data_IF_599635791498
#
_entry.id   IF_599635791498
#
_cell.length_a   1.000
_cell.length_b   1.000
_cell.length_c   1.000
_cell.angle_alpha   90.00
_cell.angle_beta   90.00
_cell.angle_gamma   90.00
#
_symmetry.space_group_name_H-M   'P 1'
#
loop_
_entity.id
_entity.type
_entity.pdbx_description
1 polymer ?
#
# COMPACT_ATOMS: atom_id res chain seq x y z
N UNK A 1 -12.03 8.62 -4.76
CA UNK A 1 -11.58 7.64 -4.44
C UNK A 1 -9.82 7.88 -4.19
N UNK A 2 -9.46 7.13 -3.98
CA UNK A 2 -7.72 7.10 -3.71
C UNK A 2 -6.91 6.65 -5.00
N UNK A 3 -6.89 7.46 -5.54
CA UNK A 3 -6.52 7.10 -7.31
C UNK A 3 -4.83 6.69 -7.14
N UNK A 4 -3.88 7.30 -6.50
CA UNK A 4 -3.02 7.03 -6.28
C UNK A 4 -2.16 5.65 -5.58
N UNK A 5 -3.36 5.30 -4.34
CA UNK A 5 -3.21 4.03 -4.60
C UNK A 5 -3.33 2.97 -4.99
N UNK A 6 -4.71 3.29 -5.93
CA UNK A 6 -5.62 1.90 -6.65
C UNK A 6 -4.78 1.69 -7.89
N UNK A 7 -4.13 2.72 -8.70
CA UNK A 7 -3.44 2.90 -9.74
C UNK A 7 -1.86 2.61 -9.91
N UNK A 8 -1.67 3.33 -8.55
CA UNK A 8 0.16 3.24 -8.12
C UNK A 8 0.48 4.63 -8.91
N UNK A 9 1.71 4.86 -9.22
CA UNK A 9 2.56 5.92 -9.91
C UNK A 9 3.91 5.41 -10.10
N UNK A 10 4.49 5.77 -11.21
CA UNK A 10 5.96 5.82 -11.55
C UNK A 10 6.72 7.01 -12.19
N UNK A 11 7.81 7.34 -11.44
CA UNK A 11 8.20 8.61 -12.45
C UNK A 11 9.45 9.06 -12.24
N UNK A 12 10.57 9.50 -12.75
CA UNK A 12 11.62 9.62 -12.64
C UNK A 12 11.90 11.53 -12.55
N UNK A 13 12.60 11.77 -11.67
CA UNK A 13 13.01 13.39 -11.81
C UNK A 13 14.42 13.21 -11.62
N UNK A 14 14.66 14.29 -11.94
CA UNK A 14 15.89 14.89 -11.45
C UNK A 14 16.68 14.98 -10.50
N UNK A 15 17.39 13.26 -10.10
CA UNK A 15 18.22 13.26 -8.71
C UNK A 15 16.88 12.38 -7.52
N UNK A 16 15.85 12.02 -8.69
CA UNK A 16 14.85 11.36 -7.49
C UNK A 16 13.70 10.71 -8.38
N UNK A 17 13.41 9.16 -7.37
CA UNK A 17 12.31 8.47 -8.77
C UNK A 17 11.41 8.15 -7.54
N UNK A 18 10.38 7.73 -7.76
CA UNK A 18 9.00 7.15 -7.21
C UNK A 18 8.84 6.25 -8.12
N UNK A 19 8.00 4.95 -6.86
CA UNK A 19 7.50 3.93 -7.49
C UNK A 19 6.00 3.52 -6.47
N UNK A 20 4.77 3.58 -6.74
CA UNK A 20 4.08 3.10 -5.67
C UNK A 20 3.18 2.20 -6.60
N UNK A 21 3.02 0.68 -5.98
CA UNK A 21 2.51 -0.42 -6.72
C UNK A 21 0.70 0.12 -6.42
N UNK A 22 0.20 -0.84 -7.04
CA UNK A 22 -1.73 -0.89 -7.10
C UNK A 22 -1.95 -1.27 -6.13
N UNK A 23 -3.15 -1.06 -5.68
CA UNK A 23 -4.06 -1.72 -4.95
C UNK A 23 -4.98 -2.29 -4.98
N UNK A 24 -5.78 -3.24 -4.18
CA UNK A 24 -7.54 -3.49 -4.52
C UNK A 24 -8.19 -2.36 -3.62
N UNK A 25 -9.60 -1.83 -4.49
CA UNK A 25 -10.40 -0.88 -3.77
C UNK A 25 -10.82 -1.24 -2.93
N UNK A 26 -11.19 -2.54 -2.61
CA UNK A 26 -12.32 -3.01 -1.38
C UNK A 26 -11.50 -2.84 -0.02
N UNK A 27 -10.11 -3.22 -0.22
CA UNK A 27 -8.70 -3.32 0.56
C UNK A 27 -8.50 -1.79 1.11
N UNK A 28 -8.51 -1.19 0.68
CA UNK A 28 -8.20 0.33 0.78
C UNK A 28 -9.45 1.39 1.55
N UNK A 29 -10.64 0.89 1.18
CA UNK A 29 -11.86 1.20 1.41
C UNK A 29 -11.87 0.82 2.88
N UNK A 30 -12.24 -0.85 3.10
CA UNK A 30 -12.14 -1.25 4.17
C UNK A 30 -11.09 -0.85 5.53
N UNK A 31 -9.62 -0.03 4.98
CA UNK A 31 -8.39 0.76 6.08
C UNK A 31 -9.40 1.77 6.09
N UNK A 32 -9.41 2.65 5.21
CA UNK A 32 -10.05 4.28 5.34
C UNK A 32 -11.05 4.04 6.47
N UNK A 33 -12.14 3.43 6.21
CA UNK A 33 -13.40 3.39 7.06
C UNK A 33 -12.65 2.89 8.69
N UNK A 34 -11.70 1.79 8.61
CA UNK A 34 -11.29 1.77 9.91
C UNK A 34 -10.41 2.55 10.62
N UNK A 35 -9.71 3.20 9.79
CA UNK A 35 -8.95 4.76 10.41
C UNK A 35 -10.32 5.82 10.95
N UNK A 36 -11.34 6.11 10.02
CA UNK A 36 -12.24 6.79 10.38
C UNK A 36 -12.60 6.40 11.45
N UNK A 37 -13.21 4.94 11.82
CA UNK A 37 -13.82 4.81 13.39
C UNK A 37 -12.88 4.96 14.67
N UNK A 38 -11.63 4.34 14.46
CA UNK A 38 -10.37 4.22 14.54
C UNK A 38 -9.26 5.37 14.57
N UNK A 39 -9.13 6.27 14.87
CA UNK A 39 -8.16 7.02 14.78
C UNK A 39 -6.70 6.94 15.01
N UNK A 40 -6.54 6.20 16.08
CA UNK A 40 -5.72 5.23 16.57
C UNK A 40 -5.23 3.70 16.32
N UNK A 41 -5.81 3.40 15.00
CA UNK A 41 -5.60 2.29 13.77
C UNK A 41 -3.97 1.62 14.14
N UNK A 42 -3.34 0.64 14.36
CA UNK A 42 -2.10 0.69 14.39
C UNK A 42 -1.72 0.21 13.20
N UNK A 43 -0.03 0.52 12.73
CA UNK A 43 -0.16 -0.31 11.42
C UNK A 43 -0.03 -1.17 11.29
N UNK A 44 0.13 -2.28 12.28
CA UNK A 44 -0.17 -3.85 12.27
C UNK A 44 -1.95 -4.11 12.00
N UNK A 45 -2.72 -3.34 12.65
CA UNK A 45 -4.01 -3.54 12.26
C UNK A 45 -4.15 -2.92 10.85
N UNK A 46 -3.66 -2.16 10.36
CA UNK A 46 -4.07 -1.70 9.16
C UNK A 46 -3.34 -2.90 8.29
N UNK A 47 -1.91 -3.39 8.20
CA UNK A 47 -1.89 -4.42 7.49
C UNK A 47 -2.76 -5.73 7.54
N UNK A 48 -3.44 -5.62 8.30
CA UNK A 48 -4.03 -6.73 7.92
C UNK A 48 -5.65 -6.61 7.19
N UNK A 49 -6.00 -5.68 7.26
CA UNK A 49 -7.05 -4.72 6.16
C UNK A 49 -6.60 -4.50 4.34
N UNK A 50 -5.50 -3.96 4.50
CA UNK A 50 -4.71 -4.09 3.28
C UNK A 50 -3.43 -4.71 3.39
N UNK A 51 -3.47 -6.30 2.74
CA UNK A 51 -2.34 -7.25 3.05
C UNK A 51 -1.29 -7.06 1.70
N UNK A 52 -1.50 -6.34 0.86
CA UNK A 52 -0.28 -5.64 -0.19
C UNK A 52 -0.76 -5.18 -1.30
N UNK A 53 0.15 -5.00 -2.46
CA UNK A 53 -0.83 -4.60 -3.51
C UNK A 53 -1.08 -5.79 -4.50
N UNK A 54 -2.09 -5.23 -5.09
CA UNK A 54 -2.77 -5.89 -5.92
C UNK A 54 -2.45 -5.34 -7.51
N UNK A 55 -1.43 -6.74 -8.21
CA UNK A 55 -1.41 -6.61 -9.94
C UNK A 55 -2.23 -6.78 -10.72
N UNK A 56 -2.48 -6.04 -11.92
CA UNK A 56 -4.08 -6.62 -12.97
C UNK A 56 -3.01 -7.88 -13.47
N UNK A 57 -2.22 -8.29 -13.48
CA UNK A 57 -1.16 -9.55 -14.12
C UNK A 57 -1.32 -10.57 -12.94
N UNK A 58 -2.06 -10.52 -12.02
CA UNK A 58 -1.93 -11.18 -10.99
C UNK A 58 -0.27 -11.71 -10.60
N UNK A 59 0.25 -12.75 -9.89
CA UNK A 59 1.17 -13.27 -9.21
C UNK A 59 1.31 -13.59 -7.65
N UNK A 60 2.72 -13.91 -7.38
CA UNK A 60 2.68 -14.16 -5.98
C UNK A 60 3.78 -13.03 -5.24
N UNK A 61 3.87 -12.39 -4.13
CA UNK A 61 4.03 -11.75 -3.47
C UNK A 61 5.01 -12.52 -2.64
N UNK A 62 6.33 -12.62 -3.18
CA UNK A 62 7.62 -13.35 -2.29
C UNK A 62 8.35 -12.21 -1.24
N UNK A 63 8.22 -12.49 -0.28
CA UNK A 63 8.48 -11.42 0.63
C UNK A 63 7.68 -10.29 1.54
N UNK A 64 5.90 -11.00 1.73
CA UNK A 64 5.21 -10.18 2.31
C UNK A 64 5.78 -10.06 3.82
N UNK A 65 6.97 -10.21 4.38
CA UNK A 65 7.44 -10.52 6.00
C UNK A 65 8.02 -8.72 6.31
N UNK A 66 9.36 -8.99 6.08
CA UNK A 66 10.13 -7.83 6.35
C UNK A 66 9.68 -6.89 5.31
N UNK A 67 9.45 -7.26 3.91
CA UNK A 67 10.06 -6.31 2.85
C UNK A 67 8.88 -5.04 2.75
N UNK A 68 7.61 -5.83 2.56
CA UNK A 68 6.58 -5.30 2.61
C UNK A 68 6.08 -4.02 3.79
N UNK A 69 5.73 -4.81 5.13
CA UNK A 69 6.13 -3.99 6.59
C UNK A 69 7.16 -2.78 6.35
N UNK A 70 8.11 -3.07 5.90
CA UNK A 70 8.83 -1.81 5.98
C UNK A 70 8.97 -0.49 4.75
N UNK A 71 8.31 -1.28 3.74
CA UNK A 71 7.90 -0.46 2.37
C UNK A 71 6.56 0.68 3.48
N UNK A 72 5.78 0.18 3.55
CA UNK A 72 4.44 0.81 4.35
C UNK A 72 4.87 1.38 5.18
N UNK A 73 6.17 1.11 6.15
CA UNK A 73 6.24 2.45 7.14
C UNK A 73 7.25 3.45 7.01
N UNK A 74 8.59 3.00 6.49
CA UNK A 74 9.57 4.07 5.78
C UNK A 74 9.89 4.35 4.43
N UNK A 75 8.58 3.43 3.50
CA UNK A 75 8.98 3.50 2.31
C UNK A 75 9.74 2.57 1.55
N UNK A 76 10.05 2.93 0.42
CA UNK A 76 11.46 2.73 -0.12
C UNK A 76 12.53 3.44 -0.45
N UNK A 77 13.42 2.93 -0.13
CA UNK A 77 14.68 3.75 0.20
C UNK A 77 15.57 3.89 -1.28
#
# INVERSE_FOLDING_TARGET
LPFLLLNGCSGIAVGMATNIPPHNLGEIIDGLIALIDRPGLTDVALAQLIPGPDFPTGGEIIGRGRGLKKTYTEGAR
#
